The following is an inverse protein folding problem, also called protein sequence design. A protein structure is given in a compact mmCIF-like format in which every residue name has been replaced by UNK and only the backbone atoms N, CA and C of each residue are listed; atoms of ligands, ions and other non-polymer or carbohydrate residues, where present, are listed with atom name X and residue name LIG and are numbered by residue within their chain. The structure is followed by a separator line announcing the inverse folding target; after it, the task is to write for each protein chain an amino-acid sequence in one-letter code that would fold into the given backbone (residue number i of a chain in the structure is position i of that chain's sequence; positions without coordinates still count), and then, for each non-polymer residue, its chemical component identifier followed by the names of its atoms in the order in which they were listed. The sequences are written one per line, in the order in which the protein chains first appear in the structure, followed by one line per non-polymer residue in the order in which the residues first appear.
data_IF_758515195973
#
_entry.id   IF_758515195973
#
_cell.length_a   1.000
_cell.length_b   1.000
_cell.length_c   1.000
_cell.angle_alpha   90.00
_cell.angle_beta   90.00
_cell.angle_gamma   90.00
#
_symmetry.space_group_name_H-M   'P 1'
#
loop_
_entity.id
_entity.type
_entity.pdbx_description
1 polymer ?
#
# COMPACT_ATOMS: atom_id res chain seq x y z
N UNK A 1 3.11 24.34 -4.94
CA UNK A 1 2.93 23.40 -4.62
C UNK A 1 4.23 23.31 -3.23
N UNK A 2 4.09 23.34 -1.97
CA UNK A 2 5.40 22.48 -1.14
C UNK A 2 5.36 21.19 -1.09
N UNK A 3 7.02 20.56 -1.76
CA UNK A 3 6.60 19.14 -1.38
C UNK A 3 7.86 18.94 -0.38
N UNK A 4 7.69 17.97 0.62
CA UNK A 4 8.91 17.42 1.09
C UNK A 4 9.06 16.20 1.05
N UNK A 5 10.20 15.44 0.74
CA UNK A 5 10.48 14.18 0.50
C UNK A 5 11.41 13.64 1.60
N UNK A 6 10.46 12.56 2.52
CA UNK A 6 11.29 12.01 3.82
C UNK A 6 12.16 10.73 3.20
N UNK A 7 13.20 10.63 2.63
CA UNK A 7 13.89 9.31 2.63
C UNK A 7 15.34 9.90 2.35
N UNK A 8 16.54 9.49 2.64
CA UNK A 8 17.54 10.14 1.92
C UNK A 8 17.84 9.74 0.69
N UNK A 9 18.44 10.80 -0.21
CA UNK A 9 18.41 10.84 -1.39
C UNK A 9 19.06 10.03 -2.40
N UNK A 10 20.00 9.15 -1.87
CA UNK A 10 20.20 7.74 -2.49
C UNK A 10 19.26 7.09 -2.76
N UNK A 11 18.23 6.83 -2.69
CA UNK A 11 16.76 5.87 -3.09
C UNK A 11 16.83 6.80 -4.15
N UNK A 12 17.15 6.32 -5.62
CA UNK A 12 16.96 6.71 -6.82
C UNK A 12 15.75 7.32 -7.37
N UNK A 13 14.69 6.44 -6.87
CA UNK A 13 13.23 6.46 -7.47
C UNK A 13 12.78 7.42 -6.82
N UNK A 14 13.03 8.66 -5.71
CA UNK A 14 12.53 9.59 -5.45
C UNK A 14 13.24 10.57 -6.08
N UNK A 15 14.65 10.74 -6.18
CA UNK A 15 15.54 11.58 -7.51
C UNK A 15 14.36 11.99 -8.90
N UNK A 16 14.11 10.85 -9.32
CA UNK A 16 13.51 10.29 -10.26
C UNK A 16 12.17 11.19 -10.52
N UNK A 17 11.26 11.12 -9.55
CA UNK A 17 9.81 11.95 -8.64
C UNK A 17 10.16 13.53 -8.51
N UNK A 18 11.56 13.69 -8.19
CA UNK A 18 11.50 15.02 -7.74
C UNK A 18 11.46 16.10 -9.15
N UNK A 19 12.39 15.07 -10.20
CA UNK A 19 12.41 15.53 -11.61
C UNK A 19 11.49 15.73 -12.29
N UNK A 20 10.25 14.84 -12.35
CA UNK A 20 8.83 14.60 -13.05
C UNK A 20 7.82 15.79 -12.09
N UNK A 21 8.27 16.00 -10.87
CA UNK A 21 7.47 17.10 -10.32
C UNK A 21 8.04 18.60 -11.03
N UNK A 22 9.43 19.02 -11.40
CA UNK A 22 10.07 20.17 -11.61
C UNK A 22 9.66 20.11 -13.05
N UNK A 23 9.29 19.25 -13.75
CA UNK A 23 8.59 19.05 -14.89
C UNK A 23 7.58 19.68 -15.09
N UNK A 24 6.70 19.91 -13.79
CA UNK A 24 5.12 20.80 -13.83
C UNK A 24 5.73 21.82 -13.06
N UNK A 25 6.50 22.77 -12.74
CA UNK A 25 6.71 23.79 -12.23
C UNK A 25 6.58 23.85 -10.87
N UNK A 26 6.79 22.26 -10.03
CA UNK A 26 6.71 21.95 -8.80
C UNK A 26 8.17 22.58 -8.45
N UNK A 27 8.72 23.95 -7.74
CA UNK A 27 10.04 24.12 -7.19
C UNK A 27 10.30 24.45 -5.72
N UNK A 28 9.25 24.47 -4.57
CA UNK A 28 9.34 24.50 -3.19
C UNK A 28 9.73 22.61 -3.23
N UNK A 29 10.82 22.28 -3.48
CA UNK A 29 11.01 20.80 -3.09
C UNK A 29 12.12 20.96 -2.24
N UNK A 30 12.42 20.30 -0.91
CA UNK A 30 13.40 19.62 -0.02
C UNK A 30 13.37 18.48 0.43
N UNK A 31 14.55 17.86 0.69
CA UNK A 31 14.63 16.48 1.16
C UNK A 31 15.16 16.66 2.86
N UNK A 32 13.90 15.94 3.44
CA UNK A 32 13.88 16.30 4.84
C UNK A 32 14.31 14.46 5.81
N UNK A 33 14.94 14.48 7.02
CA UNK A 33 15.39 13.55 7.63
C UNK A 33 13.85 13.13 8.02
N UNK A 34 13.72 11.61 8.56
CA UNK A 34 12.38 11.46 8.86
C UNK A 34 11.94 11.94 10.61
N UNK A 35 12.99 12.23 11.23
CA UNK A 35 12.67 12.93 12.20
C UNK A 35 12.69 14.54 12.54
N UNK A 36 12.48 15.27 10.86
CA UNK A 36 12.26 16.26 11.13
C UNK A 36 11.39 16.74 10.24
N UNK A 37 10.32 17.01 11.03
CA UNK A 37 8.90 16.82 10.12
C UNK A 37 8.74 18.35 10.09
N UNK A 38 8.14 18.83 8.80
CA UNK A 38 7.49 20.05 8.38
C UNK A 38 6.28 19.72 7.57
N UNK A 39 5.31 20.56 7.92
CA UNK A 39 3.93 20.85 7.11
C UNK A 39 4.05 20.97 5.06
N UNK A 40 3.83 20.08 4.53
CA UNK A 40 3.76 20.73 3.51
C UNK A 40 2.48 20.44 2.26
N UNK A 41 2.25 20.63 1.15
CA UNK A 41 0.99 20.30 0.64
C UNK A 41 1.22 18.99 0.20
N UNK A 42 2.31 18.26 -0.15
CA UNK A 42 2.64 16.99 -0.27
C UNK A 42 3.98 16.41 0.47
N UNK A 43 3.64 15.33 1.64
CA UNK A 43 4.70 14.28 1.95
C UNK A 43 4.97 12.97 0.88
N UNK A 44 6.05 12.77 0.91
CA UNK A 44 6.66 11.55 -0.02
C UNK A 44 7.60 10.80 0.08
N UNK A 45 7.47 9.64 0.89
CA UNK A 45 8.19 8.45 1.25
C UNK A 45 8.13 7.67 0.58
N UNK A 46 9.60 6.76 0.75
CA UNK A 46 9.60 5.37 0.30
C UNK A 46 9.16 4.57 1.16
N UNK A 47 7.98 3.54 0.78
CA UNK A 47 7.72 2.47 1.69
C UNK A 47 6.75 3.23 2.82
N UNK A 48 5.61 2.59 2.98
CA UNK A 48 4.78 3.09 4.25
C UNK A 48 5.15 2.49 5.54
N UNK A 49 6.11 2.96 5.72
CA UNK A 49 7.47 3.16 7.29
C UNK A 49 7.05 4.54 8.25
N UNK A 50 6.70 5.19 7.58
CA UNK A 50 6.72 6.75 8.54
C UNK A 50 5.28 7.50 9.35
N UNK A 51 5.06 6.51 9.97
CA UNK A 51 3.41 6.98 10.71
C UNK A 51 3.87 8.00 11.31
N UNK A 52 4.67 8.81 12.02
CA UNK A 52 4.69 10.45 13.05
C UNK A 52 4.16 11.30 11.71
N UNK A 53 5.09 11.27 10.43
CA UNK A 53 5.27 11.86 9.31
C UNK A 53 3.11 12.12 8.42
N UNK A 54 3.14 10.56 8.62
CA UNK A 54 1.78 9.92 8.04
C UNK A 54 1.12 10.72 8.74
N UNK A 55 0.51 10.85 10.14
CA UNK A 55 -0.73 11.30 11.13
C UNK A 55 0.31 12.98 11.31
N UNK A 56 0.48 13.21 10.98
CA UNK A 56 1.29 14.81 11.27
C UNK A 56 0.40 15.42 9.97
N UNK A 57 0.86 15.15 8.91
CA UNK A 57 0.07 15.38 7.52
C UNK A 57 -1.21 15.06 7.33
N UNK A 58 -1.94 14.11 8.06
CA UNK A 58 -3.49 14.13 8.28
C UNK A 58 -3.89 14.85 9.26
N UNK A 59 -3.61 14.93 10.34
CA UNK A 59 -3.82 15.74 11.63
C UNK A 59 -3.96 17.27 10.70
N UNK A 60 -3.10 18.21 9.93
CA UNK A 60 -3.07 18.75 9.29
C UNK A 60 -3.90 19.16 8.07
N UNK A 61 -5.17 17.94 7.68
CA UNK A 61 -5.33 18.11 6.40
C UNK A 61 -4.80 17.57 5.28
N UNK A 62 -3.25 17.38 5.11
CA UNK A 62 -2.22 17.45 3.77
C UNK A 62 -2.23 15.87 3.83
N UNK A 63 -1.72 15.79 2.61
CA UNK A 63 -1.32 15.12 1.87
C UNK A 63 -0.32 14.54 1.99
N UNK A 64 -0.44 12.37 1.90
CA UNK A 64 1.31 11.90 1.91
C UNK A 64 1.24 11.00 0.62
N UNK A 65 2.20 10.80 0.01
CA UNK A 65 2.24 10.11 -1.31
C UNK A 65 3.56 8.86 -0.40
N UNK A 66 3.45 7.44 -0.43
CA UNK A 66 3.90 6.23 -0.81
C UNK A 66 4.66 6.11 -2.07
N UNK A 67 5.60 5.88 -2.33
CA UNK A 67 6.17 5.06 -3.25
C UNK A 67 6.79 3.82 -2.73
N UNK A 68 6.46 3.06 -3.10
CA UNK A 68 6.87 1.26 -3.15
C UNK A 68 7.50 0.99 -4.89
N UNK A 69 7.63 -0.47 -4.50
CA UNK A 69 7.34 -1.79 -6.00
C UNK A 69 6.20 -1.63 -6.42
N UNK A 70 6.22 -2.31 -7.62
CA UNK A 70 4.63 -2.14 -7.81
C UNK A 70 3.95 -3.77 -8.00
N UNK A 71 2.94 -3.88 -8.75
CA UNK A 71 2.05 -4.81 -8.10
C UNK A 71 2.22 -6.11 -9.33
N UNK A 72 2.43 -6.09 -10.20
CA UNK A 72 2.61 -7.05 -11.68
C UNK A 72 3.45 -6.85 -12.27
N UNK A 73 4.07 -7.51 -13.00
CA UNK A 73 5.35 -7.86 -13.73
C UNK A 73 6.67 -7.69 -13.19
N UNK A 74 7.92 -7.07 -13.63
CA UNK A 74 8.68 -6.86 -12.85
C UNK A 74 8.88 -6.02 -11.89
N UNK A 75 8.46 -5.87 -10.52
CA UNK A 75 8.11 -5.41 -9.49
C UNK A 75 8.99 -3.96 -8.92
N UNK A 76 10.45 -4.54 -9.19
CA UNK A 76 11.55 -3.90 -9.02
C UNK A 76 11.74 -2.24 -10.18
N UNK A 77 11.75 -2.91 -11.18
CA UNK A 77 11.49 -1.78 -12.66
C UNK A 77 10.41 -0.79 -12.73
N UNK A 78 9.28 -1.39 -12.06
CA UNK A 78 8.25 0.11 -11.97
C UNK A 78 8.11 0.34 -10.62
N UNK A 79 6.99 1.34 -10.43
CA UNK A 79 6.95 2.29 -8.94
C UNK A 79 5.65 2.55 -9.01
N UNK A 80 4.95 2.14 -7.75
CA UNK A 80 4.06 1.97 -7.35
C UNK A 80 3.84 3.70 -6.79
N UNK A 81 2.82 4.75 -6.86
CA UNK A 81 2.61 6.19 -6.22
C UNK A 81 0.99 5.93 -5.69
N UNK A 82 1.06 6.04 -4.52
CA UNK A 82 -0.26 6.20 -4.40
C UNK A 82 -0.28 7.40 -2.91
N UNK A 83 -1.38 8.32 -2.77
CA UNK A 83 -2.00 9.00 -1.82
C UNK A 83 -2.51 8.05 -0.81
N UNK A 84 -1.99 9.15 0.29
CA UNK A 84 -2.85 8.79 1.67
C UNK A 84 -3.24 6.99 2.15
N UNK A 85 -2.65 6.74 1.66
CA UNK A 85 -2.32 4.76 2.11
C UNK A 85 -1.43 4.05 1.37
N UNK A 86 -1.78 1.99 1.87
CA UNK A 86 -0.76 1.39 0.89
C UNK A 86 -1.70 1.03 0.36
N UNK A 87 -1.17 0.03 -1.04
CA UNK A 87 -1.93 -0.99 -1.99
C UNK A 87 -3.43 -0.57 -1.90
N UNK A 88 -4.66 -1.48 -1.41
CA UNK A 88 -6.11 -1.03 -1.98
C UNK A 88 -6.48 0.29 -0.65
N UNK A 89 -5.53 0.50 0.03
CA UNK A 89 -5.89 1.47 0.82
C UNK A 89 -5.68 2.65 0.75
N UNK A 90 -4.98 2.64 -0.78
CA UNK A 90 -4.15 4.06 -0.88
C UNK A 90 -5.05 4.53 -2.08
N UNK A 91 -5.05 6.08 -2.30
CA UNK A 91 -5.97 6.82 -3.39
C UNK A 91 -4.72 6.81 -4.74
N UNK A 92 -4.54 6.31 -6.12
CA UNK A 92 -4.26 6.42 -7.14
C UNK A 92 -5.06 7.44 -8.04
N UNK A 93 -6.38 7.62 -8.02
CA UNK A 93 -7.43 7.91 -9.16
C UNK A 93 -7.27 7.71 -10.34
N UNK A 94 -7.64 6.12 -10.30
CA UNK A 94 -7.00 5.36 -11.62
C UNK A 94 -8.61 4.16 -11.69
N UNK A 95 -9.59 5.02 -11.54
CA UNK A 95 -10.75 4.32 -11.68
C UNK A 95 -11.33 5.01 -12.87
N UNK A 96 -11.93 3.83 -13.92
CA UNK A 96 -12.61 4.18 -14.73
C UNK A 96 -11.47 4.49 -16.35
N UNK A 97 -10.30 4.12 -16.19
CA UNK A 97 -8.93 4.20 -16.98
C UNK A 97 -9.11 3.56 -18.51
N UNK A 98 -8.58 3.67 -18.88
CA UNK A 98 -8.62 3.14 -20.78
C UNK A 98 -7.41 2.42 -20.87
N UNK A 99 -7.25 1.35 -21.57
CA UNK A 99 -6.43 0.34 -21.49
C UNK A 99 -5.41 0.09 -22.19
N UNK A 100 -4.91 1.33 -22.35
CA UNK A 100 -3.61 1.68 -23.35
C UNK A 100 -2.14 1.62 -22.17
N UNK A 101 -2.62 1.84 -21.23
CA UNK A 101 -1.46 1.47 -19.83
C UNK A 101 -1.77 -0.18 -20.20
N UNK A 102 -2.28 -0.41 -19.83
CA UNK A 102 -2.63 -2.36 -19.77
C UNK A 102 -1.63 -3.01 -21.02
N UNK A 103 -2.05 -2.21 -22.28
CA UNK A 103 -1.68 -2.89 -23.59
C UNK A 103 -0.03 -2.44 -23.53
N UNK A 104 0.09 -1.17 -23.06
CA UNK A 104 1.67 -1.27 -23.00
C UNK A 104 2.53 -2.13 -22.40
N UNK A 105 1.96 -2.37 -21.10
CA UNK A 105 2.70 -3.89 -20.19
C UNK A 105 2.83 -5.29 -20.74
N UNK A 106 1.98 -5.56 -22.07
CA UNK A 106 1.67 -6.86 -22.50
C UNK A 106 1.68 -7.90 -21.82
N UNK A 107 0.88 -7.52 -20.81
CA UNK A 107 0.08 -8.69 -20.27
C UNK A 107 -1.06 -9.50 -20.67
N UNK A 108 -1.27 -10.54 -20.89
CA UNK A 108 -2.14 -11.51 -20.76
C UNK A 108 -3.09 -12.15 -19.77
N UNK A 109 -4.32 -11.41 -19.58
CA UNK A 109 -5.07 -11.89 -18.43
C UNK A 109 -5.26 -13.46 -18.89
N UNK A 110 -4.99 -14.71 -18.00
CA UNK A 110 -5.34 -15.96 -18.35
C UNK A 110 -6.92 -16.26 -18.41
N UNK A 111 -7.41 -17.22 -18.56
CA UNK A 111 -8.63 -17.39 -18.72
C UNK A 111 -9.53 -17.26 -17.39
N UNK A 112 -10.49 -17.49 -16.73
CA UNK A 112 -11.04 -18.09 -15.22
C UNK A 112 -10.45 -19.45 -14.80
N UNK A 113 -9.85 -20.14 -14.32
CA UNK A 113 -9.87 -21.41 -13.89
C UNK A 113 -11.05 -21.76 -13.60
N UNK A 114 -11.56 -23.70 -13.79
CA UNK A 114 -13.12 -23.54 -13.11
C UNK A 114 -12.73 -24.63 -12.15
N UNK A 115 -11.15 -25.50 -11.96
CA UNK A 115 -11.08 -26.24 -11.03
C UNK A 115 -9.27 -25.99 -11.02
N UNK A 116 -9.13 -27.50 -10.28
CA UNK A 116 -7.52 -27.03 -9.89
C UNK A 116 -7.34 -28.30 -8.14
N UNK A 117 -6.39 -28.39 -7.87
CA UNK A 117 -5.93 -29.36 -6.99
C UNK A 117 -6.36 -29.32 -5.55
N UNK A 118 -5.93 -27.59 -4.94
CA UNK A 118 -5.92 -27.34 -3.52
C UNK A 118 -6.62 -26.02 -4.01
N UNK A 119 -7.06 -25.39 -2.50
CA UNK A 119 -7.09 -24.08 -2.20
C UNK A 119 -5.80 -23.86 -1.16
N UNK A 120 -5.52 -22.25 -2.06
CA UNK A 120 -4.02 -22.26 -1.43
C UNK A 120 -4.21 -20.40 -0.70
N UNK A 121 -3.77 -21.14 0.38
CA UNK A 121 -3.17 -20.32 1.40
C UNK A 121 -1.46 -19.02 1.23
N UNK A 122 -2.22 -17.92 1.20
CA UNK A 122 -0.86 -17.11 0.38
C UNK A 122 -0.32 -16.20 1.53
N UNK A 123 0.72 -16.66 2.23
CA UNK A 123 1.42 -16.00 3.96
C UNK A 123 2.23 -14.35 3.06
N UNK A 124 2.31 -13.80 3.66
CA UNK A 124 2.70 -12.34 4.13
C UNK A 124 4.03 -12.09 5.07
N UNK A 125 4.95 -11.55 4.78
CA UNK A 125 6.25 -10.95 6.34
C UNK A 125 5.20 -10.61 7.64
N UNK A 126 5.54 -11.29 8.74
CA UNK A 126 5.08 -10.85 9.70
C UNK A 126 5.35 -9.60 10.07
N UNK A 127 4.47 -8.48 10.93
CA UNK A 127 4.90 -7.02 10.94
C UNK A 127 5.41 -6.70 9.32
N UNK A 128 4.55 -6.43 8.47
CA UNK A 128 4.69 -5.94 7.16
C UNK A 128 3.72 -4.74 7.50
N UNK A 129 3.59 -3.97 6.55
CA UNK A 129 3.23 -2.07 6.67
C UNK A 129 1.63 -2.81 6.33
N UNK A 130 1.38 -3.81 5.05
CA UNK A 130 0.20 -4.37 4.58
C UNK A 130 -0.71 -5.23 5.78
N UNK A 131 -0.27 -5.52 6.55
CA UNK A 131 -0.80 -6.21 7.97
C UNK A 131 -0.98 -5.51 8.97
N UNK A 132 -0.81 -3.98 8.63
CA UNK A 132 -1.47 -3.08 10.21
C UNK A 132 -2.63 -3.28 10.53
N UNK A 133 -3.67 -3.31 9.66
CA UNK A 133 -5.26 -3.85 9.96
C UNK A 133 -5.04 -5.25 10.62
N UNK A 134 -4.16 -6.08 10.25
CA UNK A 134 -4.39 -7.68 10.94
C UNK A 134 -3.78 -7.51 12.34
N UNK A 135 -4.15 -7.49 13.31
CA UNK A 135 -3.22 -7.43 14.52
C UNK A 135 -2.85 -8.87 15.21
N UNK A 136 -3.51 -10.21 14.86
CA UNK A 136 -3.64 -11.57 15.02
C UNK A 136 -3.01 -12.15 13.81
N UNK A 137 -2.28 -11.63 12.78
CA UNK A 137 -1.72 -12.56 11.56
C UNK A 137 -1.78 -14.24 11.63
N UNK A 138 -1.20 -14.58 12.71
CA UNK A 138 -0.70 -16.35 13.10
C UNK A 138 -2.33 -16.73 13.27
N UNK A 139 -3.34 -15.92 14.31
CA UNK A 139 -4.27 -16.39 14.51
C UNK A 139 -4.99 -16.90 13.10
N UNK A 140 -5.30 -15.69 12.56
CA UNK A 140 -5.96 -15.72 11.03
C UNK A 140 -5.47 -16.73 10.25
N UNK A 141 -3.96 -16.93 10.42
CA UNK A 141 -3.53 -18.25 9.63
C UNK A 141 -4.13 -19.36 9.63
N UNK A 142 -4.01 -19.66 11.03
CA UNK A 142 -4.59 -21.23 11.59
C UNK A 142 -6.26 -20.99 11.24
N UNK A 143 -6.70 -19.91 11.87
CA UNK A 143 -8.22 -19.73 11.64
C UNK A 143 -8.75 -20.22 9.57
N UNK A 144 -7.90 -19.98 8.94
CA UNK A 144 -8.14 -19.57 7.62
C UNK A 144 -8.05 -21.53 6.75
N UNK A 145 -6.70 -21.94 7.57
CA UNK A 145 -6.26 -22.82 7.48
C UNK A 145 -7.85 -24.08 7.79
N UNK A 146 -8.41 -24.00 8.66
CA UNK A 146 -9.62 -24.98 8.94
C UNK A 146 -10.58 -24.47 8.46
N UNK A 147 -10.79 -22.56 8.15
CA UNK A 147 -12.18 -23.01 7.61
C UNK A 147 -12.10 -22.96 5.88
N UNK A 148 -11.43 -23.15 5.07
CA UNK A 148 -11.04 -22.94 3.54
C UNK A 148 -11.30 -24.73 3.66
N UNK A 149 -11.33 -25.36 4.41
CA UNK A 149 -11.74 -27.38 4.32
C UNK A 149 -13.32 -26.97 3.54
N UNK A 150 -13.87 -26.04 4.07
CA UNK A 150 -15.31 -25.63 3.49
C UNK A 150 -15.45 -25.88 2.17
N UNK A 151 -14.01 -25.64 1.17
CA UNK A 151 -14.32 -26.07 0.19
C UNK A 151 -14.41 -27.43 -1.07
N UNK A 152 -14.04 -28.19 -0.08
CA UNK A 152 -13.68 -29.70 -0.66
C UNK A 152 -12.48 -30.10 -1.22
N UNK A 153 -11.62 -28.83 -0.90
CA UNK A 153 -10.23 -29.20 -1.46
C UNK A 153 -9.43 -29.54 -0.41
N UNK A 154 -7.93 -30.27 -0.66
CA UNK A 154 -6.86 -30.11 0.24
C UNK A 154 -6.54 -28.49 0.24
N UNK A 155 -6.21 -27.79 1.55
CA UNK A 155 -5.37 -26.50 1.55
C UNK A 155 -4.18 -26.65 2.06
N UNK A 156 -3.70 -26.00 0.61
CA UNK A 156 -1.94 -25.83 0.92
C UNK A 156 -1.63 -24.55 1.67
N UNK A 157 -0.60 -24.15 2.40
CA UNK A 157 0.06 -22.81 2.89
C UNK A 157 1.45 -22.75 1.55
N UNK A 158 1.53 -21.38 1.31
CA UNK A 158 2.71 -20.70 0.63
C UNK A 158 3.25 -19.64 1.12
N UNK A 159 4.54 -20.07 2.06
CA UNK A 159 5.05 -19.31 2.81
C UNK A 159 5.64 -17.57 2.24
N UNK A 160 5.80 -16.78 2.58
CA UNK A 160 6.29 -15.63 1.54
C UNK A 160 7.75 -15.53 1.65
N UNK A 161 8.74 -15.57 0.71
CA UNK A 161 9.63 -15.74 0.53
C UNK A 161 10.76 -15.49 0.98
N UNK A 162 10.77 -14.21 1.38
CA UNK A 162 11.27 -13.13 2.11
C UNK A 162 10.87 -12.98 3.84
N UNK A 163 9.93 -14.01 4.22
CA UNK A 163 9.63 -13.99 5.34
C UNK A 163 9.92 -15.30 6.17
N UNK A 164 10.05 -15.21 7.53
CA UNK A 164 9.59 -16.55 8.53
C UNK A 164 9.11 -17.43 8.33
N UNK A 165 8.65 -18.35 7.95
CA UNK A 165 7.41 -19.13 7.91
C UNK A 165 6.97 -19.36 9.34
N UNK A 166 5.60 -18.90 9.41
CA UNK A 166 4.80 -18.66 10.25
C UNK A 166 4.71 -20.27 11.10
N UNK A 167 4.77 -20.04 12.86
CA UNK A 167 4.65 -21.49 13.19
C UNK A 167 2.91 -21.58 13.24
N UNK A 168 3.08 -22.70 11.73
CA UNK A 168 1.17 -22.71 11.54
C UNK A 168 1.51 -24.80 11.17
N UNK A 169 0.38 -25.70 11.43
CA UNK A 169 0.60 -26.70 11.22
C UNK A 169 -0.05 -26.85 9.71
N UNK A 170 0.38 -26.75 8.28
CA UNK A 170 -0.14 -26.66 6.93
C UNK A 170 0.81 -27.73 6.12
N UNK A 171 0.00 -28.03 5.10
CA UNK A 171 0.90 -28.55 3.84
C UNK A 171 1.72 -27.80 2.76
N UNK A 172 2.81 -27.60 2.74
CA UNK A 172 3.65 -26.41 2.05
C UNK A 172 3.28 -26.46 0.40
N UNK A 173 2.77 -25.51 -0.43
CA UNK A 173 2.77 -25.35 -1.69
C UNK A 173 4.44 -25.18 -1.92
N UNK A 174 5.41 -26.34 -2.55
CA UNK A 174 6.48 -25.66 -2.71
C UNK A 174 6.40 -25.16 -4.23
N UNK A 175 7.83 -24.72 -4.76
CA UNK A 175 8.38 -24.27 -6.13
C UNK A 175 7.57 -23.22 -6.27
N UNK A 176 7.37 -22.70 -6.97
CA UNK A 176 7.47 -20.87 -7.34
C UNK A 176 6.37 -20.39 -7.30
N UNK A 177 5.82 -18.95 -7.11
CA UNK A 177 4.60 -18.82 -7.13
C UNK A 177 3.71 -19.13 -8.26
N UNK A 178 4.45 -19.24 -9.32
CA UNK A 178 3.78 -19.39 -10.50
C UNK A 178 3.44 -21.25 -10.69
N UNK A 179 4.30 -21.64 -9.91
CA UNK A 179 4.01 -23.45 -9.98
C UNK A 179 2.94 -23.79 -8.54
N UNK A 180 3.03 -23.18 -8.13
CA UNK A 180 1.65 -22.77 -6.73
C UNK A 180 0.18 -22.58 -7.44
N UNK A 181 0.27 -21.47 -8.24
CA UNK A 181 -1.15 -20.97 -9.18
C UNK A 181 -1.46 -21.98 -10.21
N UNK A 182 -0.66 -22.36 -10.54
CA UNK A 182 -0.74 -23.58 -11.99
C UNK A 182 -1.60 -24.74 -11.42
N UNK A 183 -1.61 -24.66 -10.25
CA UNK A 183 -2.27 -26.18 -9.14
C UNK A 183 -3.40 -25.75 -8.58
N UNK A 184 -3.61 -24.33 -8.22
CA UNK A 184 -4.60 -23.69 -7.10
C UNK A 184 -6.01 -23.98 -8.16
N UNK A 185 -7.13 -24.29 -7.67
CA UNK A 185 -8.45 -24.05 -7.63
C UNK A 185 -9.14 -22.78 -7.12
N UNK A 186 -8.03 -22.05 -6.23
CA UNK A 186 -8.91 -21.07 -5.45
C UNK A 186 -7.38 -20.23 -4.50
N UNK A 187 -6.95 -19.38 -4.72
CA UNK A 187 -5.65 -18.43 -3.82
C UNK A 187 -6.41 -17.36 -2.96
N UNK A 188 -5.75 -17.55 -1.62
CA UNK A 188 -6.58 -16.73 -0.93
C UNK A 188 -5.61 -16.50 0.15
N UNK A 189 -5.64 -14.80 0.41
CA UNK A 189 -4.77 -13.79 1.29
C UNK A 189 -5.29 -12.98 2.47
N UNK A 190 -4.83 -12.40 3.07
CA UNK A 190 -5.18 -11.34 3.87
C UNK A 190 -5.05 -10.04 3.12
N UNK A 191 -4.33 -9.59 2.51
CA UNK A 191 -4.47 -8.85 1.19
C UNK A 191 -2.70 -8.96 -0.18
N UNK A 192 -2.60 -9.76 0.47
CA UNK A 192 -1.19 -9.93 -0.03
C UNK A 192 -1.16 -9.77 -2.01
N UNK A 193 -0.19 -9.32 -2.14
CA UNK A 193 -0.23 -8.63 -3.89
C UNK A 193 -0.01 -9.99 -4.65
N UNK A 194 0.39 -11.26 -3.73
CA UNK A 194 0.23 -12.11 -4.66
C UNK A 194 -1.31 -12.91 -5.13
N UNK A 195 -2.05 -12.40 -4.64
CA UNK A 195 -3.57 -11.82 -5.55
C UNK A 195 -3.29 -12.11 -6.76
N UNK A 196 -2.90 -10.45 -6.98
CA UNK A 196 -2.70 -9.66 -8.52
C UNK A 196 -2.13 -10.83 -8.94
N UNK A 197 -1.07 -11.79 -9.11
CA UNK A 197 -0.89 -12.73 -9.81
C UNK A 197 -1.67 -14.16 -10.36
N UNK A 198 -2.02 -14.01 -9.33
CA UNK A 198 -3.76 -15.24 -9.37
C UNK A 198 -4.62 -14.75 -10.05
N UNK A 199 -5.05 -13.46 -9.93
CA UNK A 199 -6.14 -12.98 -11.05
C UNK A 199 -5.33 -12.63 -11.88
N UNK A 200 -4.29 -12.77 -12.65
CA UNK A 200 -3.55 -12.37 -14.02
C UNK A 200 -3.97 -14.11 -14.41
N UNK A 201 -3.16 -14.85 -13.60
CA UNK A 201 -3.13 -15.86 -13.91
C UNK A 201 -4.62 -16.88 -14.30
N UNK A 202 -5.20 -16.35 -14.16
CA UNK A 202 -6.84 -16.61 -13.97
C UNK A 202 -7.31 -17.50 -12.92
N UNK A 203 -6.81 -17.86 -11.87
CA UNK A 203 -7.25 -18.10 -10.48
C UNK A 203 -7.85 -17.01 -9.99
N UNK A 204 -9.05 -17.75 -9.07
CA UNK A 204 -10.17 -17.57 -9.05
C UNK A 204 -9.31 -16.44 -7.03
N UNK A 205 -9.82 -15.91 -6.81
CA UNK A 205 -9.19 -15.12 -5.17
C UNK A 205 -10.32 -14.89 -4.26
N UNK A 206 -10.01 -14.86 -2.83
CA UNK A 206 -10.58 -14.59 -1.90
C UNK A 206 -9.29 -13.68 -1.39
N UNK A 207 -9.77 -12.30 -1.02
CA UNK A 207 -9.34 -11.62 -0.49
C UNK A 207 -9.71 -10.83 1.02
N UNK A 208 -9.32 -10.83 2.24
CA UNK A 208 -10.12 -11.00 3.28
C UNK A 208 -9.96 -8.98 3.51
N UNK A 209 -8.98 -8.68 3.60
CA UNK A 209 -9.10 -7.08 3.44
C UNK A 209 -9.30 -6.28 2.24
N UNK A 210 -9.47 -4.83 2.43
CA UNK A 210 -9.38 -4.31 1.36
C UNK A 210 -8.36 -3.49 0.42
N UNK A 211 -6.91 -3.54 1.29
CA UNK A 211 -5.91 -3.48 1.09
C UNK A 211 -5.35 -4.22 -0.14
N UNK A 212 -6.00 -5.05 -0.31
CA UNK A 212 -5.68 -5.84 -1.31
C UNK A 212 -5.38 -5.83 -3.08
N UNK A 213 -4.72 -5.19 -3.82
CA UNK A 213 -5.16 -4.60 -5.18
C UNK A 213 -6.30 -5.34 -6.44
N UNK A 214 -6.18 -6.68 -5.36
CA UNK A 214 -7.24 -7.57 -6.15
C UNK A 214 -8.74 -7.43 -5.55
N UNK A 215 -8.85 -6.96 -4.75
CA UNK A 215 -10.32 -6.88 -4.05
C UNK A 215 -11.72 -6.58 -4.97
N UNK A 216 -11.59 -5.59 -5.96
CA UNK A 216 -13.03 -5.82 -6.72
C UNK A 216 -13.31 -6.56 -7.52
N UNK A 217 -12.20 -7.89 -8.02
CA UNK A 217 -11.85 -9.13 -8.63
C UNK A 217 -12.11 -10.34 -7.70
N UNK A 218 -12.21 -10.14 -6.34
CA UNK A 218 -11.91 -10.98 -5.48
C UNK A 218 -13.28 -11.24 -4.50
N UNK A 219 -13.65 -12.72 -4.11
CA UNK A 219 -14.66 -13.06 -3.06
C UNK A 219 -14.00 -11.74 -1.88
N UNK A 220 -15.04 -11.53 -1.11
CA UNK A 220 -14.91 -11.45 0.24
C UNK A 220 -14.90 -12.19 1.55
N UNK A 221 -13.67 -12.67 1.89
CA UNK A 221 -13.65 -13.11 3.13
C UNK A 221 -13.83 -14.66 2.90
N UNK A 222 -13.41 -15.70 3.93
CA UNK A 222 -13.46 -17.21 3.73
C UNK A 222 -14.87 -17.78 4.06
N UNK A 223 -15.26 -18.76 3.38
CA UNK A 223 -16.65 -19.23 2.96
C UNK A 223 -17.63 -18.76 1.65
N UNK A 224 -17.41 -17.40 1.65
CA UNK A 224 -17.81 -16.75 0.41
C UNK A 224 -17.78 -17.50 -0.87
N UNK A 225 -19.21 -17.77 -1.55
CA UNK A 225 -18.97 -17.83 -2.98
C UNK A 225 -17.75 -17.82 -3.66
N UNK A 226 -17.52 -18.38 -4.42
CA UNK A 226 -16.00 -18.37 -5.60
C UNK A 226 -16.73 -17.42 -7.06
N UNK A 227 -16.27 -16.39 -7.03
CA UNK A 227 -16.51 -15.21 -8.21
C UNK A 227 -15.41 -15.34 -9.22
N UNK A 228 -16.23 -15.10 -10.61
CA UNK A 228 -15.26 -15.19 -11.62
C UNK A 228 -15.82 -13.91 -12.77
N UNK A 229 -15.68 -12.75 -11.79
CA UNK A 229 -16.39 -11.54 -12.61
C UNK A 229 -15.23 -11.29 -13.89
N UNK A 230 -15.80 -10.02 -15.09
CA UNK A 230 -14.50 -9.49 -15.72
C UNK A 230 -13.74 -8.85 -15.33
N UNK A 231 -12.26 -9.49 -15.53
CA UNK A 231 -11.28 -8.28 -14.73
C UNK A 231 -10.80 -7.46 -16.15
N UNK A 232 -11.59 -6.88 -17.05
CA UNK A 232 -10.90 -6.11 -18.06
C UNK A 232 -10.98 -4.90 -17.36
N UNK A 233 -11.80 -4.09 -16.67
CA UNK A 233 -11.49 -2.76 -16.03
C UNK A 233 -10.87 -2.40 -14.87
N UNK A 234 -10.31 -3.77 -14.29
CA UNK A 234 -9.80 -4.04 -13.34
C UNK A 234 -8.11 -3.89 -13.30
N UNK A 235 -7.70 -4.62 -14.88
CA UNK A 235 -7.08 -4.83 -15.24
C UNK A 235 -6.64 -3.05 -15.91
N UNK A 236 -7.17 -2.34 -16.26
CA UNK A 236 -7.14 -1.35 -17.08
C UNK A 236 -6.59 0.00 -15.91
N UNK A 237 -7.55 0.08 -14.95
CA UNK A 237 -6.86 0.81 -13.31
C UNK A 237 -6.02 0.39 -12.46
N UNK A 238 -5.67 -0.99 -13.01
CA UNK A 238 -4.30 -1.54 -11.54
C UNK A 238 -2.92 -0.99 -12.90
N UNK A 239 -3.28 -1.17 -14.56
CA UNK A 239 -2.20 -0.35 -15.00
C UNK A 239 -1.77 1.27 -14.64
N UNK A 240 -2.82 1.82 -14.03
CA UNK A 240 -2.48 3.28 -13.69
C UNK A 240 -1.95 3.35 -12.31
N UNK A 241 -1.59 2.34 -11.59
CA UNK A 241 -0.66 2.22 -10.00
C UNK A 241 0.56 1.95 -10.21
N UNK A 242 1.36 2.18 -11.39
CA UNK A 242 2.33 1.37 -11.55
C UNK A 242 3.07 2.16 -12.64
N UNK A 243 4.28 2.89 -12.72
CA UNK A 243 5.10 3.86 -13.96
C UNK A 243 6.53 3.32 -14.01
N UNK A 244 6.73 3.25 -15.03
CA UNK A 244 8.27 2.83 -15.26
C UNK A 244 9.33 4.44 -14.65
N UNK A 245 9.96 4.06 -14.16
CA UNK A 245 11.30 5.04 -13.90
C UNK A 245 11.49 6.32 -14.62
N UNK A 246 11.20 6.17 -16.07
CA UNK A 246 11.12 7.22 -17.18
C UNK A 246 9.92 8.15 -17.14
N UNK A 247 8.95 7.51 -16.99
CA UNK A 247 7.32 8.05 -16.87
C UNK A 247 7.01 8.64 -15.37
N UNK A 248 8.01 8.40 -14.49
CA UNK A 248 8.25 9.15 -13.19
C UNK A 248 8.80 10.36 -13.71
N UNK A 249 10.03 10.29 -14.37
CA UNK A 249 11.19 11.29 -14.12
C UNK A 249 10.59 12.27 -15.45
N UNK A 250 9.98 11.98 -16.60
CA UNK A 250 9.25 12.88 -17.42
C UNK A 250 8.08 13.72 -16.87
N UNK A 251 7.48 13.14 -15.90
CA UNK A 251 6.46 13.86 -15.48
C UNK A 251 5.15 13.36 -15.39
N UNK A 252 5.06 11.88 -15.99
CA UNK A 252 3.82 11.29 -16.73
C UNK A 252 2.81 10.83 -15.07
N UNK A 253 3.33 10.77 -14.97
CA UNK A 253 3.39 9.91 -13.17
C UNK A 253 2.18 11.14 -12.36
N UNK A 254 2.96 12.16 -12.49
CA UNK A 254 2.26 12.94 -11.84
C UNK A 254 1.52 13.77 -12.35
N UNK A 255 1.43 14.10 -13.78
CA UNK A 255 0.60 14.74 -14.59
C UNK A 255 -0.83 13.84 -14.57
N UNK A 256 -1.21 12.13 -14.16
CA UNK A 256 -2.23 11.54 -13.81
C UNK A 256 -2.25 11.73 -12.51
N UNK A 257 -1.06 11.80 -11.40
CA UNK A 257 -1.64 12.05 -10.22
C UNK A 257 -2.07 13.61 -9.99
N UNK A 258 -1.54 14.44 -10.50
CA UNK A 258 -1.83 15.47 -9.86
C UNK A 258 -3.57 16.61 -9.86
N UNK A 259 -4.21 15.65 -10.50
CA UNK A 259 -5.97 16.05 -10.79
C UNK A 259 -6.66 15.83 -9.51
N UNK A 260 -5.59 14.99 -7.99
CA UNK A 260 -6.18 15.29 -6.72
C UNK A 260 -6.37 16.78 -6.14
N UNK A 261 -5.04 17.67 -7.18
CA UNK A 261 -5.26 19.21 -6.79
C UNK A 261 -6.12 20.26 -7.86
N UNK A 262 -6.98 19.49 -8.63
CA UNK A 262 -7.81 20.44 -10.05
C UNK A 262 -9.32 20.65 -8.96
N UNK A 263 -9.24 21.56 -9.05
CA UNK A 263 -10.70 21.97 -8.33
C UNK A 263 -10.49 22.69 -6.63
N UNK A 264 -9.15 22.78 -6.36
CA UNK A 264 -8.82 22.87 -4.97
C UNK A 264 -8.36 24.75 -5.36
N UNK A 265 -8.62 25.50 -4.64
CA UNK A 265 -7.82 26.51 -4.00
C UNK A 265 -7.18 25.65 -3.00
N UNK A 266 -5.63 26.27 -3.36
CA UNK A 266 -4.88 26.31 -2.67
C UNK A 266 -4.60 27.25 -1.64
N UNK A 267 -5.87 26.97 -0.67
CA UNK A 267 -5.37 28.37 0.34
C UNK A 267 -4.45 27.58 1.42
N UNK A 268 -3.63 28.43 0.99
CA UNK A 268 -2.34 28.54 1.97
C UNK A 268 -2.50 28.50 3.84
N UNK A 269 -2.78 27.22 4.20
CA UNK A 269 -3.22 27.34 5.51
C UNK A 269 -2.61 28.47 6.43
N UNK A 270 -2.41 29.26 6.82
CA UNK A 270 -1.59 30.27 7.52
C UNK A 270 -0.85 29.29 8.23
N UNK A 271 0.90 29.96 8.09
CA UNK A 271 1.68 29.27 8.84
C UNK A 271 0.77 28.84 10.25
N UNK A 272 1.55 27.62 10.48
CA UNK A 272 1.38 27.06 12.34
C UNK A 272 1.78 28.12 13.24
N UNK A 273 0.65 29.03 13.91
CA UNK A 273 0.82 29.51 14.73
C UNK A 273 2.63 29.03 15.39
N UNK A 274 3.27 29.90 15.30
CA UNK A 274 4.92 29.68 16.17
C UNK A 274 3.94 29.49 17.41
N UNK A 275 3.80 28.24 17.88
CA UNK A 275 3.46 28.25 19.30
C UNK A 275 4.96 28.58 20.14
N UNK A 276 4.39 29.32 20.96
CA UNK A 276 5.41 30.53 21.93
C UNK A 276 6.03 29.09 22.17
N UNK A 277 6.98 29.90 22.89
CA UNK A 277 8.39 28.51 23.72
C UNK A 277 7.43 27.97 24.78
N UNK A 278 7.63 26.74 24.44
CA UNK A 278 7.36 26.03 25.44
C UNK A 278 6.78 26.10 26.67
N UNK A 279 5.70 26.08 26.94
CA UNK A 279 5.18 26.55 28.52
C UNK A 279 6.52 26.30 29.51
N UNK A 280 6.82 27.40 30.14
CA UNK A 280 7.51 27.69 31.08
C UNK A 280 7.34 26.55 32.09
N UNK A 281 8.13 25.74 32.62
CA UNK A 281 8.33 24.85 33.91
C UNK A 281 7.16 25.06 35.29
N UNK A 282 6.92 26.58 35.12
CA UNK A 282 6.45 27.17 36.31
C UNK A 282 4.32 27.11 35.99
N UNK A 283 4.39 26.95 35.05
CA UNK A 283 2.99 26.63 34.38
C UNK A 283 2.56 25.54 34.52
N UNK A 284 3.54 24.15 34.27
CA UNK A 284 3.49 22.90 34.27
C UNK A 284 2.95 22.39 36.31
N UNK A 285 3.67 22.91 37.14
CA UNK A 285 3.50 22.95 38.44
C UNK A 285 2.01 23.03 38.81
N UNK A 286 0.97 23.86 38.29
CA UNK A 286 0.18 23.92 38.56
C UNK A 286 -1.13 22.83 38.42
N UNK A 287 -0.76 22.24 37.04
CA UNK A 287 -1.48 21.16 36.94
C UNK A 287 -1.63 19.80 38.00
N UNK A 288 -2.49 18.95 37.95
CA UNK A 288 -2.42 17.76 38.79
C UNK A 288 -1.70 16.61 37.66
N UNK A 289 -1.06 15.70 38.65
CA UNK A 289 -0.28 14.64 38.47
C UNK A 289 -0.88 14.10 37.03
N UNK A 290 -2.23 13.60 37.30
CA UNK A 290 -2.64 12.98 35.78
C UNK A 290 -3.20 13.75 34.53
N UNK A 291 -2.99 15.25 34.84
CA UNK A 291 -3.04 16.53 33.46
C UNK A 291 -1.60 16.68 32.83
N UNK A 292 -0.16 16.45 33.99
CA UNK A 292 1.23 16.45 33.74
C UNK A 292 1.34 15.34 32.71
N UNK A 293 0.66 14.08 32.98
CA UNK A 293 1.01 13.24 32.65
C UNK A 293 0.39 12.86 30.91
N UNK A 294 -0.75 13.68 30.61
CA UNK A 294 -1.21 13.86 29.68
C UNK A 294 -0.27 14.78 28.59
N UNK A 295 -0.29 15.97 29.04
CA UNK A 295 0.61 16.86 28.56
C UNK A 295 1.77 16.62 27.85
N UNK A 296 2.65 15.64 29.05
CA UNK A 296 3.99 14.96 28.51
C UNK A 296 3.94 14.16 27.48
N UNK A 297 2.74 13.30 27.58
CA UNK A 297 2.27 12.52 26.00
C UNK A 297 2.16 13.06 24.92
N UNK A 298 1.45 13.83 24.89
CA UNK A 298 0.85 14.48 24.09
C UNK A 298 2.36 15.74 23.39
N UNK A 299 2.96 16.15 24.33
CA UNK A 299 4.26 16.75 23.57
C UNK A 299 5.60 15.86 23.14
N UNK A 300 5.51 14.09 23.46
CA UNK A 300 6.94 13.48 23.06
C UNK A 300 7.65 13.34 24.05
N UNK A 301 7.70 14.11 25.61
CA UNK A 301 8.91 14.67 26.43
C UNK A 301 9.69 13.62 27.10
N UNK A 302 8.71 12.36 27.06
CA UNK A 302 9.44 11.29 27.73
C UNK A 302 9.47 9.53 27.17
N UNK A 303 10.38 9.25 26.89
CA UNK A 303 10.46 7.44 26.35
C UNK A 303 9.77 7.03 27.60
#
# INVERSE_FOLDING_TARGET
MKVRIYCPPAQHKLVLFERGLKAHGVEDISYLRRGQYEPADLAVHWAHKSPNIQNAQRAHGLDYMVMELAYFRSRTEYISLGFNGLNGHAEFYSRDCPGDRWAKHGVELKPWKTGGDYVLLLGQVLGDASLATCRHYIAFLKDALERLKCYGLPVKFRPHPKGKTPPINAEIAGGSLEDALSKAAVAVSWNSNSLVDAVIAGVPTIACDKGSMAWDVSAHGIGAEIIRPDRTQWAHNLAYTQWTGREVESGEAWAHLKQRYDGRPIERMPEPERHGPAPDSSELLALTPAERRRAERLLGLRA
#
